data_IF_709464864252
#
_entry.id   IF_709464864252
#
_cell.length_a   1.000
_cell.length_b   1.000
_cell.length_c   1.000
_cell.angle_alpha   90.00
_cell.angle_beta   90.00
_cell.angle_gamma   90.00
#
_symmetry.space_group_name_H-M   'P 1'
#
loop_
_entity.id
_entity.type
_entity.pdbx_description
1 polymer ?
#
# COMPACT_ATOMS: atom_id res chain seq x y z
N UNK A 1 12.08 -7.97 -13.96
CA UNK A 1 11.32 -7.63 -12.56
C UNK A 1 9.65 -8.09 -12.61
N UNK A 2 9.91 -8.67 -11.29
CA UNK A 2 8.57 -9.45 -11.19
C UNK A 2 7.33 -8.30 -10.79
N UNK A 3 6.03 -9.11 -10.96
CA UNK A 3 4.58 -8.45 -10.56
C UNK A 3 4.91 -7.76 -9.09
N UNK A 4 5.52 -8.22 -7.91
CA UNK A 4 5.58 -7.78 -7.00
C UNK A 4 6.68 -6.07 -6.92
N UNK A 5 7.72 -6.34 -7.65
CA UNK A 5 8.76 -5.17 -7.20
C UNK A 5 7.78 -4.31 -8.13
N UNK A 6 6.83 -4.88 -9.42
CA UNK A 6 6.20 -3.25 -9.64
C UNK A 6 5.00 -3.28 -9.17
N UNK A 7 4.40 -3.41 -8.49
CA UNK A 7 3.62 -3.11 -7.20
C UNK A 7 4.19 -2.65 -6.22
N UNK A 8 5.46 -3.01 -5.81
CA UNK A 8 6.27 -1.95 -4.54
C UNK A 8 6.09 -0.74 -5.12
N UNK A 9 7.42 -0.86 -6.45
CA UNK A 9 7.43 0.66 -6.85
C UNK A 9 6.62 1.71 -6.84
N UNK A 10 5.11 0.91 -7.84
CA UNK A 10 3.95 1.56 -7.74
C UNK A 10 3.55 2.30 -6.69
N UNK A 11 3.47 1.49 -5.30
CA UNK A 11 3.00 1.93 -4.31
C UNK A 11 4.20 2.72 -3.13
N UNK A 12 5.33 2.47 -3.18
CA UNK A 12 6.30 3.58 -2.69
C UNK A 12 6.33 4.33 -3.72
N UNK A 13 6.43 4.62 -4.52
CA UNK A 13 6.85 5.81 -6.01
C UNK A 13 5.90 6.62 -6.02
N UNK A 14 4.54 6.30 -5.60
CA UNK A 14 3.25 6.86 -5.36
C UNK A 14 2.96 7.49 -4.01
N UNK A 15 3.75 7.22 -2.89
CA UNK A 15 3.98 7.66 -1.76
C UNK A 15 4.97 8.54 -1.80
N UNK A 16 6.20 8.54 -2.24
CA UNK A 16 7.09 9.80 -2.62
C UNK A 16 6.20 11.00 -3.44
N UNK A 17 5.37 10.63 -4.57
CA UNK A 17 4.64 11.66 -5.34
C UNK A 17 3.71 12.45 -4.07
N UNK A 18 3.03 11.48 -3.30
CA UNK A 18 1.84 12.32 -2.78
C UNK A 18 2.75 12.89 -1.35
N UNK A 19 2.77 14.41 -1.24
CA UNK A 19 2.89 14.45 -0.30
C UNK A 19 2.63 14.21 0.99
N UNK A 20 3.04 13.83 1.90
CA UNK A 20 2.46 13.82 3.63
C UNK A 20 1.58 15.22 3.34
N UNK A 21 0.26 15.23 3.51
CA UNK A 21 -0.33 16.04 3.83
C UNK A 21 -0.62 15.64 4.91
N UNK A 22 0.37 15.33 6.21
CA UNK A 22 0.26 15.88 7.19
C UNK A 22 -0.80 17.44 7.35
N UNK A 23 -2.29 17.11 7.86
CA UNK A 23 -3.26 17.65 7.63
C UNK A 23 -3.01 18.87 8.88
N UNK A 24 -2.70 20.21 7.80
CA UNK A 24 -1.95 21.24 7.89
C UNK A 24 -3.62 22.05 9.01
N UNK A 25 -3.98 22.09 9.85
CA UNK A 25 -4.40 22.82 10.87
C UNK A 25 -4.11 24.51 10.84
N UNK A 26 -4.62 24.76 9.83
CA UNK A 26 -4.91 26.30 10.04
C UNK A 26 -3.93 27.30 10.15
N UNK A 27 -3.79 28.53 9.24
CA UNK A 27 -3.10 29.75 9.40
C UNK A 27 -3.38 30.50 10.53
N UNK A 28 -3.08 30.54 11.39
CA UNK A 28 -3.25 31.77 12.68
C UNK A 28 -2.42 32.12 12.81
N UNK A 29 -3.10 33.69 12.46
CA UNK A 29 -1.62 35.19 12.68
C UNK A 29 -1.36 35.58 14.32
N UNK A 30 0.27 35.61 14.55
CA UNK A 30 0.76 36.53 15.78
C UNK A 30 -0.44 37.26 16.33
N UNK A 31 0.35 37.41 17.82
CA UNK A 31 1.39 37.34 18.36
C UNK A 31 1.16 37.46 20.39
N UNK A 32 1.79 36.48 21.04
CA UNK A 32 2.43 36.92 22.34
C UNK A 32 3.21 36.00 22.66
N UNK A 33 4.08 35.94 24.02
CA UNK A 33 4.57 35.49 25.03
C UNK A 33 4.81 34.08 26.01
N UNK A 34 5.79 33.74 26.10
CA UNK A 34 6.36 32.74 27.39
C UNK A 34 5.54 31.22 27.30
N UNK A 35 6.11 30.23 27.31
CA UNK A 35 6.82 29.85 28.30
C UNK A 35 7.69 28.45 27.67
N UNK A 36 8.93 28.18 28.26
CA UNK A 36 9.22 27.22 28.04
C UNK A 36 9.32 25.72 28.29
N UNK A 37 8.60 24.42 27.02
CA UNK A 37 8.87 23.18 27.27
C UNK A 37 9.56 22.99 26.03
N UNK A 38 10.87 22.24 25.68
CA UNK A 38 11.02 21.27 24.95
C UNK A 38 10.23 20.20 24.54
N UNK A 39 9.39 20.37 24.20
CA UNK A 39 8.42 19.58 23.60
C UNK A 39 9.25 18.92 22.43
N UNK A 40 9.51 17.41 22.54
CA UNK A 40 10.39 16.63 21.22
C UNK A 40 9.60 16.25 20.49
N UNK A 41 10.18 17.05 19.67
CA UNK A 41 9.63 16.71 18.06
C UNK A 41 9.84 15.21 18.19
N UNK A 42 8.63 14.59 17.95
CA UNK A 42 9.26 12.89 17.71
C UNK A 42 9.95 13.37 16.30
N UNK A 43 11.36 12.73 16.71
CA UNK A 43 12.28 12.81 15.08
C UNK A 43 11.03 11.58 14.03
N UNK A 44 10.67 12.29 12.98
CA UNK A 44 10.00 11.55 11.99
C UNK A 44 11.03 10.35 11.66
N UNK A 45 11.30 9.43 12.14
CA UNK A 45 11.63 8.21 11.89
C UNK A 45 10.99 8.25 10.06
N UNK A 46 11.87 7.25 9.50
CA UNK A 46 11.95 6.95 8.28
C UNK A 46 10.11 6.12 7.98
N UNK A 47 9.16 7.02 7.97
CA UNK A 47 7.69 6.90 7.98
C UNK A 47 7.27 6.21 7.16
N UNK A 48 7.12 4.11 7.67
CA UNK A 48 6.81 3.33 7.52
C UNK A 48 5.06 3.95 6.59
N UNK A 49 5.45 3.27 4.82
CA UNK A 49 4.37 3.97 4.26
C UNK A 49 3.44 3.23 4.29
N UNK A 50 2.00 4.22 4.88
CA UNK A 50 0.89 3.50 4.64
C UNK A 50 0.13 3.28 3.30
N UNK A 51 0.40 2.11 3.10
CA UNK A 51 -0.47 1.50 2.25
C UNK A 51 -1.80 1.66 1.78
N UNK A 52 -2.28 1.09 2.62
CA UNK A 52 -4.24 1.78 2.28
C UNK A 52 -4.46 2.99 2.07
N UNK A 53 -4.37 4.07 2.50
CA UNK A 53 -4.66 5.42 1.40
C UNK A 53 -3.71 5.50 0.02
N UNK A 54 -2.77 4.98 -0.30
CA UNK A 54 -1.94 5.12 -2.01
C UNK A 54 -3.01 3.89 -2.61
N UNK A 55 -2.72 3.12 -2.28
CA UNK A 55 -4.37 1.96 -2.76
C UNK A 55 -5.13 2.59 -3.22
N UNK A 56 -6.10 3.43 -1.98
CA UNK A 56 -7.25 4.07 -2.16
C UNK A 56 -6.82 5.22 -3.43
N UNK A 57 -5.84 5.92 -2.65
CA UNK A 57 -5.42 7.16 -4.50
C UNK A 57 -5.56 6.16 -5.43
N UNK A 58 -4.94 5.05 -5.57
CA UNK A 58 -4.75 4.61 -7.18
C UNK A 58 -6.28 4.02 -7.59
N UNK A 59 -6.62 3.38 -6.54
CA UNK A 59 -8.07 2.76 -7.40
C UNK A 59 -8.92 3.97 -7.77
N UNK A 60 -8.92 5.27 -6.80
CA UNK A 60 -9.72 6.58 -7.54
C UNK A 60 -9.40 6.94 -8.67
N UNK A 61 -7.62 6.69 -9.07
CA UNK A 61 -6.90 7.37 -10.16
C UNK A 61 -7.72 6.04 -11.38
N UNK A 62 -7.72 5.42 -11.01
CA UNK A 62 -8.51 3.91 -12.33
C UNK A 62 -9.45 4.23 -12.20
N UNK A 63 -10.42 5.42 -11.70
CA UNK A 63 -11.94 6.18 -12.09
C UNK A 63 -12.68 4.24 -11.82
N UNK A 64 -12.46 3.04 -11.49
CA UNK A 64 -13.22 2.23 -11.21
C UNK A 64 -13.43 1.75 -9.26
N UNK A 65 -14.20 1.19 -9.40
CA UNK A 65 -15.24 0.21 -8.06
C UNK A 65 -13.96 -0.61 -7.67
N UNK A 66 -12.95 -0.52 -7.38
CA UNK A 66 -11.93 -1.82 -7.51
C UNK A 66 -11.64 -2.37 -6.07
N UNK A 67 -11.60 -3.64 -5.75
CA UNK A 67 -12.08 -4.47 -3.90
C UNK A 67 -10.79 -4.55 -3.72
N UNK A 68 -9.61 -3.56 -3.96
CA UNK A 68 -8.33 -4.27 -3.62
C UNK A 68 -8.07 -5.28 -2.28
N UNK A 69 -8.88 -4.88 -1.09
CA UNK A 69 -8.90 -5.07 -0.12
C UNK A 69 -9.43 -6.84 0.30
N UNK A 70 -10.10 -7.64 -0.92
CA UNK A 70 -10.08 -8.82 -1.00
C UNK A 70 -9.84 -9.27 -2.21
N UNK A 71 -9.40 -8.23 -3.21
CA UNK A 71 -9.29 -8.90 -4.62
C UNK A 71 -7.73 -8.58 -4.86
N UNK A 72 -6.98 -9.25 -5.21
CA UNK A 72 -5.70 -9.13 -5.31
C UNK A 72 -5.73 -8.70 -7.02
N UNK A 73 -6.15 -8.71 -8.30
CA UNK A 73 -7.14 -8.59 -9.23
C UNK A 73 -7.09 -6.87 -8.82
N UNK A 74 -8.15 -6.44 -8.43
CA UNK A 74 -7.79 -5.00 -8.41
C UNK A 74 -7.38 -4.52 -7.69
N UNK A 75 -6.62 -5.19 -6.51
CA UNK A 75 -5.42 -4.16 -6.16
C UNK A 75 -4.32 -4.18 -7.49
N UNK A 76 -4.11 -5.22 -8.24
CA UNK A 76 -3.08 -4.88 -9.40
C UNK A 76 -3.55 -4.01 -10.35
N UNK A 77 -4.52 -4.09 -10.64
CA UNK A 77 -5.98 -2.67 -11.88
C UNK A 77 -5.75 -1.61 -10.93
N UNK A 78 -5.57 -1.27 -9.51
CA UNK A 78 -5.79 -0.08 -8.75
C UNK A 78 -3.89 0.61 -9.27
N UNK A 79 -3.33 -0.28 -9.20
CA UNK A 79 -1.72 0.22 -9.72
C UNK A 79 -1.61 0.64 -10.88
N UNK A 80 -2.67 -0.16 -11.91
CA UNK A 80 -2.09 0.62 -13.70
C UNK A 80 -1.55 -1.06 -14.31
N UNK A 81 -1.81 -2.07 -13.52
CA UNK A 81 -1.85 -3.39 -14.33
C UNK A 81 -3.17 -4.02 -14.92
N UNK A 82 -2.73 -4.94 -16.16
CA UNK A 82 -3.95 -5.61 -16.20
C UNK A 82 -4.08 -6.70 -15.51
N UNK A 83 -3.89 -7.28 -14.62
CA UNK A 83 -4.36 -8.39 -13.57
C UNK A 83 -4.43 -9.67 -14.44
N UNK A 84 -4.05 -10.41 -15.35
CA UNK A 84 -3.81 -11.51 -16.04
C UNK A 84 -3.44 -12.02 -15.39
N UNK A 85 -4.35 -13.79 -15.81
CA UNK A 85 -3.52 -14.71 -15.00
C UNK A 85 -2.06 -15.35 -15.39
N UNK A 86 -1.87 -14.57 -16.19
CA UNK A 86 -0.06 -14.72 -16.44
C UNK A 86 0.75 -14.10 -15.34
N UNK A 87 0.09 -12.83 -14.80
CA UNK A 87 0.66 -12.08 -13.76
C UNK A 87 0.52 -12.81 -12.56
N UNK A 88 -0.47 -12.92 -12.28
CA UNK A 88 -1.48 -13.81 -11.26
C UNK A 88 -0.17 -15.14 -10.87
N UNK A 89 0.00 -15.95 -11.84
CA UNK A 89 0.73 -16.41 -12.00
C UNK A 89 2.20 -16.86 -11.26
N UNK A 90 2.86 -15.52 -12.06
CA UNK A 90 4.13 -14.95 -11.47
C UNK A 90 4.66 -14.59 -10.77
N UNK A 91 3.49 -14.04 -10.37
CA UNK A 91 3.06 -13.20 -8.72
C UNK A 91 3.04 -14.74 -7.64
N UNK A 92 2.08 -15.67 -8.17
CA UNK A 92 2.32 -16.82 -7.05
C UNK A 92 3.36 -17.72 -7.16
N UNK A 93 4.17 -17.52 -8.12
CA UNK A 93 5.71 -18.20 -8.77
C UNK A 93 6.51 -17.01 -7.60
N UNK A 94 6.37 -15.63 -7.32
CA UNK A 94 7.44 -15.12 -6.59
C UNK A 94 7.05 -14.92 -5.38
N UNK A 95 6.17 -15.25 -4.75
CA UNK A 95 5.61 -15.49 -3.12
C UNK A 95 5.75 -16.71 -2.83
N UNK A 96 6.27 -17.98 -3.50
CA UNK A 96 6.24 -19.35 -2.85
C UNK A 96 5.15 -19.94 -3.11
N UNK A 97 3.77 -19.81 -4.24
CA UNK A 97 2.99 -20.36 -3.97
C UNK A 97 2.88 -22.00 -4.35
N UNK A 98 3.18 -22.66 -3.59
CA UNK A 98 3.00 -24.04 -4.00
C UNK A 98 1.66 -24.88 -4.25
N UNK A 99 0.35 -23.85 -3.61
CA UNK A 99 -0.84 -24.73 -4.24
C UNK A 99 -1.31 -24.58 -5.79
N UNK A 100 -2.82 -25.62 -5.47
CA UNK A 100 -3.55 -25.69 -6.64
C UNK A 100 -4.00 -24.41 -7.52
N UNK A 101 -3.20 -23.92 -8.61
CA UNK A 101 -3.66 -23.13 -9.66
C UNK A 101 -4.81 -22.63 -10.49
N UNK A 102 -6.05 -24.13 -10.26
CA UNK A 102 -6.84 -24.37 -10.37
C UNK A 102 -8.16 -23.59 -9.53
N UNK A 103 -7.85 -23.52 -8.31
CA UNK A 103 -8.27 -22.62 -6.63
C UNK A 103 -7.97 -21.54 -7.01
N UNK A 104 -8.64 -21.00 -7.60
CA UNK A 104 -8.67 -19.48 -8.12
C UNK A 104 -8.86 -18.33 -6.19
N UNK A 105 -9.72 -19.04 -5.62
CA UNK A 105 -10.16 -18.72 -4.47
C UNK A 105 -9.00 -19.04 -3.30
N UNK A 106 -8.54 -19.81 -2.85
CA UNK A 106 -7.21 -20.31 -2.01
C UNK A 106 -6.19 -19.61 -2.58
N UNK A 107 -5.93 -19.65 -4.27
CA UNK A 107 -4.82 -18.87 -4.73
C UNK A 107 -5.12 -17.14 -4.62
N UNK A 108 -6.30 -16.73 -5.02
CA UNK A 108 -6.42 -15.10 -4.27
C UNK A 108 -5.97 -14.67 -3.32
N UNK A 109 -7.16 -15.88 -2.15
CA UNK A 109 -6.52 -15.57 -0.78
C UNK A 109 -4.73 -16.07 -0.16
N UNK A 110 -4.37 -16.10 -0.96
CA UNK A 110 -3.14 -16.36 -0.47
C UNK A 110 -2.03 -15.46 -1.03
N UNK A 111 -2.29 -15.57 -1.94
CA UNK A 111 -1.54 -14.15 -2.93
C UNK A 111 -2.06 -12.87 -2.08
N UNK A 112 -3.19 -12.66 -1.46
CA UNK A 112 -3.17 -11.09 -1.28
C UNK A 112 -2.30 -11.23 0.36
N UNK A 113 -2.74 -12.25 0.90
CA UNK A 113 -2.25 -12.42 2.61
C UNK A 113 -0.73 -11.81 2.62
N UNK A 114 0.26 -13.15 1.30
CA UNK A 114 1.70 -12.84 1.15
C UNK A 114 2.45 -11.75 0.25
N UNK A 115 1.33 -11.02 -0.57
CA UNK A 115 1.45 -9.63 -1.16
C UNK A 115 1.99 -8.54 0.08
N UNK A 116 0.36 -8.72 1.26
CA UNK A 116 0.57 -7.86 2.20
C UNK A 116 1.57 -7.79 3.20
N UNK A 117 1.51 -9.22 3.25
CA UNK A 117 3.06 -9.74 4.40
C UNK A 117 4.48 -8.88 3.62
N UNK A 118 4.98 -9.62 2.37
CA UNK A 118 6.02 -8.93 1.53
C UNK A 118 5.89 -7.39 2.00
N UNK A 119 4.48 -6.43 1.59
CA UNK A 119 4.74 -5.41 0.85
C UNK A 119 5.06 -4.52 2.88
N UNK A 120 4.73 -5.42 3.92
CA UNK A 120 5.12 -4.87 5.33
C UNK A 120 6.51 -4.84 5.81
N UNK A 121 6.72 -6.40 5.31
CA UNK A 121 8.29 -6.48 5.42
C UNK A 121 9.64 -5.41 4.50
N UNK A 122 8.68 -4.87 3.84
CA UNK A 122 9.68 -3.94 2.58
C UNK A 122 9.66 -1.97 3.11
N UNK A 123 8.69 -1.95 4.64
CA UNK A 123 8.44 -0.84 5.57
C UNK A 123 6.97 -0.41 4.51
N UNK A 124 6.19 -0.83 4.39
CA UNK A 124 4.82 -0.50 4.25
C UNK A 124 4.08 -0.81 5.48
N UNK A 125 3.54 -0.39 5.68
CA UNK A 125 2.08 -0.27 6.86
C UNK A 125 1.15 -0.78 5.90
N UNK A 126 0.94 -1.58 6.55
CA UNK A 126 -0.46 -2.96 6.13
C UNK A 126 -1.03 -2.30 7.34
N UNK A 127 -2.58 -2.47 7.22
CA UNK A 127 -3.65 -2.19 7.83
C UNK A 127 -3.65 -3.88 8.65
N UNK A 128 -4.28 -4.32 9.92
CA UNK A 128 -4.77 -5.25 10.59
C UNK A 128 -5.62 -6.07 10.03
N UNK A 129 -6.73 -5.25 9.22
CA UNK A 129 -7.88 -5.81 8.60
C UNK A 129 -7.27 -6.33 7.13
N UNK A 130 -6.12 -6.21 6.95
CA UNK A 130 -5.51 -6.83 5.56
C UNK A 130 -4.45 -8.32 5.81
N UNK A 131 -4.54 -8.49 7.18
CA UNK A 131 -2.99 -8.91 7.59
C UNK A 131 -3.67 -10.64 8.12
N UNK A 132 -5.28 -10.52 7.71
CA UNK A 132 -6.17 -11.70 8.04
C UNK A 132 -6.09 -12.96 7.06
#
# INVERSE_FOLDING_TARGET
>A
MGIFDKIKNAIFGEAQAAPVIEAADAPKMAPAQTAAAPSAAPSAAPAAVDIAPILDAAVKKSGQKLDWRRSIVDLMKAVGMDASLSERKELAAELGYTGDTGDSAKMNMFLHKALMKKLSENGGKVPADLMD
#
